data_IF_204317191306
#
_entry.id   IF_204317191306
#
_cell.length_a   1.000
_cell.length_b   1.000
_cell.length_c   1.000
_cell.angle_alpha   90.00
_cell.angle_beta   90.00
_cell.angle_gamma   90.00
#
_symmetry.space_group_name_H-M   'P 1'
#
loop_
_entity.id
_entity.type
_entity.pdbx_description
1 polymer ?
#
# COMPACT_ATOMS: atom_id res chain seq x y z
N UNK A 1 7.24 -30.58 -7.05
CA UNK A 1 8.01 -30.38 -6.00
C UNK A 1 7.91 -28.92 -5.08
N UNK A 2 7.15 -29.28 -4.08
CA UNK A 2 6.29 -27.81 -3.55
C UNK A 2 7.63 -27.23 -2.51
N UNK A 3 7.85 -25.99 -3.53
CA UNK A 3 8.50 -25.52 -2.55
C UNK A 3 8.62 -24.88 -1.57
N UNK A 4 8.70 -25.30 -0.28
CA UNK A 4 8.52 -24.56 1.25
C UNK A 4 9.48 -23.51 1.07
N UNK A 5 8.96 -21.93 1.07
CA UNK A 5 9.36 -20.80 1.37
C UNK A 5 9.28 -20.77 3.02
N UNK A 6 10.68 -20.67 3.23
CA UNK A 6 10.93 -20.70 4.83
C UNK A 6 10.74 -19.10 4.94
N UNK A 7 9.68 -19.03 5.92
CA UNK A 7 9.55 -17.25 5.82
C UNK A 7 11.07 -16.78 6.85
N UNK A 8 11.03 -15.43 7.04
CA UNK A 8 12.31 -15.15 7.48
C UNK A 8 12.23 -15.09 8.54
N UNK A 9 10.82 -15.22 9.67
CA UNK A 9 10.75 -15.21 10.82
C UNK A 9 10.76 -16.91 11.25
N UNK A 10 10.30 -17.61 10.55
CA UNK A 10 10.97 -19.55 10.83
C UNK A 10 12.06 -19.48 11.27
N UNK A 11 12.81 -18.86 10.09
CA UNK A 11 14.57 -19.17 9.92
C UNK A 11 15.05 -18.07 11.88
N UNK A 12 14.85 -17.34 11.89
CA UNK A 12 15.34 -16.27 12.97
C UNK A 12 14.72 -16.98 14.18
N UNK A 13 13.85 -17.78 14.12
CA UNK A 13 13.60 -18.55 14.98
C UNK A 13 13.98 -19.50 15.29
N UNK A 14 14.58 -20.55 13.84
CA UNK A 14 15.29 -21.43 14.26
C UNK A 14 16.62 -21.49 14.76
N UNK A 15 16.95 -20.58 14.25
CA UNK A 15 18.59 -19.70 15.22
C UNK A 15 18.85 -19.29 16.07
N UNK A 16 17.43 -18.80 16.74
CA UNK A 16 17.45 -18.32 17.83
C UNK A 16 17.33 -19.90 19.06
N UNK A 17 16.22 -20.71 18.56
CA UNK A 17 16.01 -21.67 19.14
C UNK A 17 17.22 -22.52 19.07
N UNK A 18 18.18 -22.77 18.10
CA UNK A 18 19.59 -23.32 18.21
C UNK A 18 20.58 -22.83 19.14
N UNK A 19 20.82 -21.65 18.55
CA UNK A 19 21.57 -20.66 19.96
C UNK A 19 21.61 -21.04 21.45
N UNK A 20 19.82 -20.69 21.94
CA UNK A 20 19.50 -21.11 23.56
C UNK A 20 19.99 -22.28 23.69
N UNK A 21 19.37 -23.69 22.44
CA UNK A 21 19.75 -25.20 22.94
C UNK A 21 21.38 -25.35 22.96
N UNK A 22 22.47 -24.90 22.20
CA UNK A 22 23.92 -24.98 22.14
C UNK A 22 24.21 -24.19 23.49
N UNK A 23 24.14 -22.96 23.76
CA UNK A 23 23.94 -22.13 24.47
C UNK A 23 23.89 -23.04 26.25
N UNK A 24 22.62 -23.59 26.38
CA UNK A 24 22.09 -24.73 27.15
C UNK A 24 23.55 -25.67 27.80
N UNK A 25 23.73 -26.13 26.24
CA UNK A 25 24.92 -27.10 26.48
C UNK A 25 26.22 -27.01 27.27
N UNK A 26 26.51 -26.02 26.21
CA UNK A 26 28.06 -25.20 26.67
C UNK A 26 27.84 -24.85 28.41
N UNK A 27 26.41 -23.86 28.99
CA UNK A 27 26.64 -23.79 30.33
C UNK A 27 26.69 -25.12 31.27
N UNK A 28 26.49 -26.44 30.92
CA UNK A 28 26.23 -27.34 31.67
C UNK A 28 27.72 -27.99 31.60
N UNK A 29 28.51 -27.57 30.69
CA UNK A 29 29.78 -28.18 30.56
C UNK A 29 30.80 -27.31 31.46
N UNK A 30 29.94 -26.58 31.80
CA UNK A 30 31.31 -25.59 32.67
C UNK A 30 32.31 -24.71 31.81
N UNK A 31 31.79 -24.42 30.79
CA UNK A 31 32.50 -23.39 30.07
C UNK A 31 32.09 -22.23 29.19
N UNK A 32 31.04 -22.20 30.47
CA UNK A 32 30.73 -20.77 30.31
C UNK A 32 30.17 -20.06 31.32
N UNK A 33 30.54 -19.14 32.26
CA UNK A 33 29.91 -18.53 33.79
C UNK A 33 28.52 -17.71 33.28
N UNK A 34 27.86 -17.47 31.59
CA UNK A 34 27.05 -16.68 31.43
C UNK A 34 25.59 -17.60 31.70
N UNK A 35 24.55 -17.69 32.18
CA UNK A 35 23.51 -18.01 32.58
C UNK A 35 22.49 -18.12 31.20
N UNK A 36 21.48 -19.56 31.28
CA UNK A 36 20.56 -19.38 29.86
C UNK A 36 19.54 -18.06 29.70
N UNK A 37 19.31 -17.67 31.12
CA UNK A 37 18.60 -16.59 31.81
C UNK A 37 18.86 -15.34 30.90
N UNK A 38 20.21 -15.00 31.14
CA UNK A 38 20.86 -13.93 30.38
C UNK A 38 20.45 -14.01 29.20
N UNK A 39 21.32 -14.82 28.63
CA UNK A 39 20.35 -14.54 26.88
C UNK A 39 18.52 -14.62 26.47
N UNK A 40 18.31 -15.55 27.94
CA UNK A 40 16.80 -15.30 27.50
C UNK A 40 16.22 -14.01 27.31
N UNK A 41 16.89 -12.92 28.36
CA UNK A 41 16.67 -11.36 28.92
C UNK A 41 17.24 -10.88 27.73
N UNK A 42 18.52 -10.97 26.95
CA UNK A 42 18.85 -10.14 26.00
C UNK A 42 18.12 -10.11 24.38
N UNK A 43 17.42 -11.77 24.73
CA UNK A 43 17.64 -12.03 23.14
C UNK A 43 15.83 -11.36 23.22
N UNK A 44 14.90 -11.31 24.35
CA UNK A 44 13.66 -10.87 23.95
C UNK A 44 13.54 -9.83 23.25
N UNK A 45 14.09 -8.75 23.53
CA UNK A 45 14.15 -7.70 22.56
C UNK A 45 14.03 -7.73 21.23
N UNK A 46 15.41 -8.11 20.89
CA UNK A 46 15.13 -8.78 19.30
C UNK A 46 14.47 -9.45 18.92
N UNK A 47 14.01 -10.77 19.62
CA UNK A 47 12.91 -11.15 19.48
C UNK A 47 11.09 -10.26 19.10
N UNK A 48 11.11 -9.63 19.65
CA UNK A 48 9.75 -8.53 19.71
C UNK A 48 10.56 -7.62 18.02
N UNK A 49 11.89 -7.33 17.89
CA UNK A 49 12.02 -6.63 16.86
C UNK A 49 12.10 -7.25 15.41
N UNK A 50 12.31 -8.47 15.43
CA UNK A 50 12.12 -9.60 14.40
C UNK A 50 10.49 -10.27 14.34
N UNK A 51 9.72 -10.29 15.11
CA UNK A 51 8.66 -10.30 14.69
C UNK A 51 7.47 -9.08 14.28
N UNK A 52 7.93 -7.87 14.80
CA UNK A 52 7.66 -6.64 14.28
C UNK A 52 7.61 -6.55 12.88
N UNK A 53 9.19 -6.81 12.72
CA UNK A 53 10.16 -6.45 11.73
C UNK A 53 9.22 -7.71 10.25
N UNK A 54 8.80 -8.52 11.09
CA UNK A 54 8.39 -9.67 9.88
C UNK A 54 7.12 -9.57 10.01
N UNK A 55 6.00 -9.28 10.87
CA UNK A 55 4.70 -8.44 10.43
C UNK A 55 4.69 -7.35 9.29
N UNK A 56 5.74 -6.79 9.44
CA UNK A 56 6.11 -5.28 8.15
C UNK A 56 6.54 -6.37 7.12
N UNK A 57 7.34 -7.10 7.05
CA UNK A 57 7.93 -7.75 6.05
C UNK A 57 6.73 -9.12 5.27
N UNK A 58 6.24 -9.62 6.18
CA UNK A 58 5.21 -10.85 6.06
C UNK A 58 4.40 -11.03 5.54
N UNK A 59 3.67 -10.01 5.24
CA UNK A 59 2.32 -10.04 3.73
C UNK A 59 3.37 -9.05 2.63
N UNK A 60 3.94 -10.29 2.03
CA UNK A 60 4.40 -9.81 0.74
C UNK A 60 3.34 -9.23 0.15
N UNK A 61 3.63 -7.63 0.06
CA UNK A 61 3.24 -6.84 -1.25
C UNK A 61 3.74 -7.92 -2.44
N UNK A 62 3.39 -8.34 -2.85
CA UNK A 62 3.86 -8.74 -4.50
C UNK A 62 3.76 -7.46 -5.54
N UNK A 63 4.84 -7.03 -5.03
CA UNK A 63 4.90 -5.97 -6.82
C UNK A 63 5.32 -7.19 -7.96
N UNK A 64 3.59 -7.05 -8.31
CA UNK A 64 4.05 -7.34 -9.55
C UNK A 64 4.41 -6.61 -10.21
N UNK A 65 5.61 -6.54 -10.22
CA UNK A 65 6.17 -6.07 -11.48
C UNK A 65 5.59 -7.43 -12.69
N UNK A 66 4.75 -6.55 -13.30
CA UNK A 66 3.87 -7.35 -14.68
C UNK A 66 4.87 -6.28 -15.71
N UNK A 67 6.17 -6.93 -15.80
CA UNK A 67 6.76 -6.41 -17.43
C UNK A 67 5.97 -7.39 -18.29
N UNK A 68 4.47 -6.88 -18.54
CA UNK A 68 4.35 -6.95 -19.60
C UNK A 68 4.56 -5.87 -20.24
N UNK A 69 5.48 -6.28 -21.16
CA UNK A 69 6.13 -5.32 -22.31
C UNK A 69 4.91 -5.41 -23.09
N UNK A 70 4.07 -4.36 -22.80
CA UNK A 70 3.50 -3.47 -23.94
C UNK A 70 3.97 -2.35 -24.45
N UNK A 71 4.19 -1.67 -25.34
CA UNK A 71 4.92 -0.69 -26.04
C UNK A 71 3.87 0.90 -25.98
N UNK A 72 3.64 0.76 -24.13
CA UNK A 72 2.88 2.10 -24.07
C UNK A 72 2.91 2.25 -22.54
N UNK A 73 3.80 1.49 -21.18
CA UNK A 73 3.68 1.62 -20.00
C UNK A 73 4.32 3.14 -20.08
N UNK A 74 3.16 4.12 -19.35
CA UNK A 74 3.67 5.10 -18.35
C UNK A 74 4.29 4.21 -17.39
N UNK A 75 5.74 4.71 -17.11
CA UNK A 75 6.49 4.55 -15.78
C UNK A 75 5.37 4.50 -14.50
N UNK A 76 5.87 3.63 -13.67
CA UNK A 76 4.84 3.65 -12.21
C UNK A 76 5.47 4.60 -11.48
N UNK A 77 5.18 6.05 -11.19
CA UNK A 77 5.81 6.50 -10.05
C UNK A 77 5.61 5.44 -8.36
N UNK A 78 7.04 4.96 -8.22
CA UNK A 78 6.93 3.97 -6.83
C UNK A 78 7.85 4.96 -5.76
N UNK A 79 7.39 5.31 -4.68
CA UNK A 79 7.97 5.81 -3.91
C UNK A 79 8.24 5.10 -2.32
N UNK A 80 9.20 4.84 -1.60
CA UNK A 80 9.28 4.28 -0.60
C UNK A 80 9.39 5.06 0.41
N UNK A 81 9.64 6.21 0.35
CA UNK A 81 10.10 7.29 1.78
C UNK A 81 9.47 8.71 0.74
N UNK A 82 8.34 9.45 1.34
CA UNK A 82 8.50 10.54 1.14
C UNK A 82 6.91 10.54 0.36
N UNK A 83 6.22 12.46 0.24
CA UNK A 83 5.25 12.20 -0.15
C UNK A 83 5.22 12.51 -2.35
N UNK A 84 4.57 11.37 -2.65
CA UNK A 84 4.04 11.31 -3.92
C UNK A 84 2.83 12.89 -4.45
N UNK A 85 3.17 13.46 -5.67
CA UNK A 85 1.85 13.99 -5.83
C UNK A 85 2.25 13.62 -7.60
N UNK A 86 0.74 13.65 -7.79
CA UNK A 86 0.69 12.91 -9.40
C UNK A 86 -0.27 14.03 -9.92
N UNK A 87 0.00 14.27 -10.75
CA UNK A 87 -1.35 15.48 -11.77
C UNK A 87 -1.20 16.95 -11.31
N UNK A 88 0.20 17.39 -10.98
CA UNK A 88 0.19 18.89 -10.49
C UNK A 88 0.39 19.65 -11.86
N UNK A 89 0.75 19.21 -12.55
CA UNK A 89 0.48 19.89 -14.07
C UNK A 89 -0.16 19.01 -14.96
N UNK A 90 -0.58 19.63 -15.57
CA UNK A 90 -1.60 18.75 -17.09
C UNK A 90 -1.05 17.61 -17.85
N UNK A 91 -1.68 16.93 -17.91
CA UNK A 91 -0.97 14.95 -17.94
C UNK A 91 -1.98 14.51 -18.73
N UNK A 92 -1.89 13.52 -19.27
CA UNK A 92 -2.75 12.45 -20.29
C UNK A 92 -2.75 11.17 -19.37
N UNK A 93 -3.91 10.57 -19.66
CA UNK A 93 -4.14 8.91 -19.03
C UNK A 93 -4.70 8.49 -20.62
N UNK A 94 -3.55 7.56 -20.74
CA UNK A 94 -4.01 6.79 -21.96
C UNK A 94 -4.38 5.34 -21.54
N UNK A 95 -4.18 5.13 -20.30
CA UNK A 95 -4.33 3.55 -19.93
C UNK A 95 -4.43 3.38 -18.24
N UNK A 96 -3.98 1.86 -17.75
CA UNK A 96 -4.11 1.51 -16.65
C UNK A 96 -3.03 2.70 -15.90
N UNK A 97 -2.98 3.32 -14.66
CA UNK A 97 -2.96 4.08 -13.94
C UNK A 97 -2.34 3.16 -12.51
N UNK A 98 -1.03 2.77 -12.02
CA UNK A 98 -0.68 2.06 -10.66
C UNK A 98 0.52 2.77 -10.05
N UNK A 99 0.13 3.29 -8.78
CA UNK A 99 0.79 4.05 -8.00
C UNK A 99 1.19 3.97 -6.93
N UNK A 100 2.62 3.39 -6.04
CA UNK A 100 2.99 2.89 -4.86
C UNK A 100 3.50 3.34 -3.90
N UNK A 101 3.23 3.96 -2.94
CA UNK A 101 4.05 4.58 -1.96
C UNK A 101 4.36 3.87 -0.43
N UNK A 102 5.51 3.71 -0.13
CA UNK A 102 5.42 3.21 1.61
C UNK A 102 5.24 3.83 2.44
N UNK A 103 5.64 4.87 2.63
CA UNK A 103 5.19 6.18 3.96
C UNK A 103 5.25 7.23 3.49
N UNK A 104 4.94 8.04 3.81
CA UNK A 104 4.30 9.48 3.38
C UNK A 104 3.15 10.23 2.62
N UNK A 105 2.35 10.78 2.29
CA UNK A 105 1.22 11.04 1.47
C UNK A 105 0.92 10.88 0.01
N UNK A 106 0.09 10.50 -0.28
CA UNK A 106 -0.32 9.97 -2.00
C UNK A 106 -1.39 11.30 -1.99
N UNK A 107 -1.06 11.60 -3.31
CA UNK A 107 -2.31 12.98 -3.85
C UNK A 107 -1.90 12.60 -5.32
N UNK A 108 -2.76 11.97 -5.90
CA UNK A 108 -3.41 12.09 -7.02
C UNK A 108 -4.55 13.02 -7.71
N UNK A 109 -3.98 13.80 -8.54
CA UNK A 109 -5.35 14.97 -9.05
C UNK A 109 -5.42 14.27 -10.76
N UNK A 110 -6.85 13.95 -10.97
CA UNK A 110 -7.40 14.27 -12.02
C UNK A 110 -8.46 14.73 -12.37
N UNK A 111 -8.42 15.60 -12.04
CA UNK A 111 -8.86 16.78 -12.33
C UNK A 111 -8.16 17.70 -13.55
N UNK A 112 -6.71 17.67 -13.42
CA UNK A 112 -5.85 18.09 -14.66
C UNK A 112 -5.47 17.21 -15.32
N UNK A 113 -6.03 16.17 -15.53
CA UNK A 113 -5.65 14.96 -16.72
C UNK A 113 -6.64 14.98 -17.81
N UNK A 114 -6.20 15.24 -19.11
CA UNK A 114 -6.91 14.69 -20.31
C UNK A 114 -7.00 13.41 -20.43
N UNK A 115 -8.44 12.47 -20.08
CA UNK A 115 -8.40 11.24 -20.06
C UNK A 115 -9.18 11.04 -21.29
N UNK A 116 -8.28 9.86 -21.71
CA UNK A 116 -8.86 9.14 -23.15
C UNK A 116 -10.71 8.61 -23.16
N UNK A 117 -11.06 8.66 -24.16
CA UNK A 117 -12.30 7.55 -23.74
C UNK A 117 -12.34 5.97 -24.03
N UNK A 118 -12.92 5.42 -22.68
CA UNK A 118 -12.90 4.05 -22.68
C UNK A 118 -13.04 3.93 -20.69
N UNK A 119 -12.28 2.78 -20.42
CA UNK A 119 -12.45 2.54 -18.72
C UNK A 119 -11.13 2.45 -18.96
N UNK A 120 -10.54 2.96 -17.47
CA UNK A 120 -9.01 3.05 -17.21
C UNK A 120 -9.17 2.70 -15.48
N UNK A 121 -8.18 2.01 -15.73
CA UNK A 121 -7.78 1.34 -13.87
C UNK A 121 -7.32 2.11 -13.27
N UNK A 122 -7.10 2.38 -12.23
CA UNK A 122 -6.64 3.26 -11.17
C UNK A 122 -6.18 2.72 -9.91
N UNK A 123 -5.41 1.95 -9.52
CA UNK A 123 -4.23 1.22 -8.22
C UNK A 123 -3.66 1.87 -8.22
N UNK A 124 -4.15 2.44 -6.47
CA UNK A 124 -3.26 3.36 -5.26
C UNK A 124 -3.04 2.37 -4.51
N UNK A 125 -1.90 1.76 -4.20
CA UNK A 125 -1.42 0.94 -2.61
C UNK A 125 -0.44 1.78 -2.23
N UNK A 126 -0.66 1.90 -0.47
CA UNK A 126 -0.03 2.69 0.57
C UNK A 126 0.03 1.81 1.91
N UNK A 127 1.33 1.74 2.06
CA UNK A 127 1.66 1.08 3.53
C UNK A 127 1.29 2.24 4.74
N UNK A 128 1.73 3.01 4.69
CA UNK A 128 1.28 4.20 5.89
C UNK A 128 1.26 6.01 5.25
N UNK A 129 0.44 6.64 6.08
CA UNK A 129 -0.14 7.95 5.11
C UNK A 129 -1.13 8.24 4.70
N UNK A 130 -1.56 8.93 4.12
CA UNK A 130 -2.95 9.46 4.00
C UNK A 130 -2.87 9.85 2.24
N UNK A 131 -3.75 9.04 2.19
CA UNK A 131 -4.64 8.52 0.27
C UNK A 131 -5.49 9.80 -0.09
N UNK A 132 -5.12 10.86 -1.06
CA UNK A 132 -6.35 11.88 -1.73
C UNK A 132 -6.20 11.50 -3.12
N UNK A 133 -7.41 11.03 -3.61
CA UNK A 133 -7.47 11.26 -5.32
C UNK A 133 -9.16 11.88 -5.43
N UNK A 134 -8.73 12.90 -5.96
CA UNK A 134 -9.50 14.01 -6.62
C UNK A 134 -10.14 13.80 -8.03
N UNK A 135 -11.28 13.43 -8.70
CA UNK A 135 -11.64 12.53 -9.74
C UNK A 135 -12.53 14.03 -10.29
N UNK A 136 -12.36 14.14 -11.79
CA UNK A 136 -13.55 15.54 -12.18
C UNK A 136 -14.99 15.02 -12.43
N UNK A 137 -15.91 16.05 -12.57
CA UNK A 137 -16.98 15.15 -12.43
C UNK A 137 -17.77 14.96 -13.96
N UNK A 138 -17.25 15.14 -14.53
CA UNK A 138 -17.68 14.67 -16.21
C UNK A 138 -17.54 13.45 -16.72
N UNK A 139 -16.49 12.59 -16.10
CA UNK A 139 -16.50 10.83 -15.86
C UNK A 139 -17.64 10.04 -14.89
N UNK A 140 -17.68 9.22 -15.63
CA UNK A 140 -18.35 7.58 -14.92
C UNK A 140 -16.91 7.15 -13.76
N UNK A 141 -17.42 7.27 -12.30
CA UNK A 141 -16.66 6.09 -11.84
C UNK A 141 -16.91 5.71 -10.31
N UNK A 142 -16.20 4.40 -10.65
CA UNK A 142 -16.62 3.61 -9.88
C UNK A 142 -15.63 2.94 -8.68
N UNK A 143 -15.75 3.57 -7.52
CA UNK A 143 -14.70 3.81 -6.79
C UNK A 143 -14.66 2.35 -5.55
N UNK A 144 -12.93 1.86 -5.18
CA UNK A 144 -13.48 0.77 -3.71
C UNK A 144 -12.00 1.18 -3.12
N UNK A 145 -12.12 1.21 -1.90
CA UNK A 145 -11.45 1.39 -0.92
C UNK A 145 -11.65 1.01 0.30
N UNK A 146 -10.05 0.71 0.46
CA UNK A 146 -9.91 -0.48 1.61
C UNK A 146 -8.46 -0.07 2.62
N UNK A 147 -8.64 -0.44 4.28
CA UNK A 147 -8.16 0.48 4.78
C UNK A 147 -7.97 -0.89 5.97
N UNK A 148 -6.76 -1.36 6.58
CA UNK A 148 -6.75 -1.93 7.77
C UNK A 148 -6.93 -1.34 8.89
N UNK A 149 -6.67 0.09 8.53
CA UNK A 149 -6.81 0.74 10.41
C UNK A 149 -7.11 2.46 9.89
N UNK A 150 -8.05 3.13 10.13
CA UNK A 150 -8.18 4.12 9.83
C UNK A 150 -9.20 3.96 9.28
N UNK A 151 -9.21 5.48 8.28
CA UNK A 151 -10.47 5.90 7.27
C UNK A 151 -10.64 5.77 6.35
N UNK A 152 -11.56 5.65 5.83
CA UNK A 152 -11.86 5.49 4.21
C UNK A 152 -13.27 6.55 3.86
N UNK A 153 -13.10 7.10 3.00
CA UNK A 153 -13.76 8.08 2.57
C UNK A 153 -14.23 8.53 0.98
N UNK A 154 -15.11 8.51 0.34
CA UNK A 154 -16.01 8.23 -1.11
C UNK A 154 -17.10 9.17 -1.31
N UNK A 155 -16.82 10.31 -2.29
CA UNK A 155 -17.93 10.90 -2.21
C UNK A 155 -18.35 11.64 -1.37
N UNK A 156 -17.71 11.76 -0.10
CA UNK A 156 -18.47 12.58 1.12
C UNK A 156 -19.36 11.38 1.98
N UNK A 157 -19.34 10.15 1.78
CA UNK A 157 -19.45 8.46 2.35
C UNK A 157 -18.14 8.52 3.43
N UNK A 158 -18.36 8.44 4.84
CA UNK A 158 -17.41 8.29 5.29
C UNK A 158 -17.32 6.72 6.21
N UNK A 159 -16.72 5.68 6.82
CA UNK A 159 -16.35 4.94 7.43
C UNK A 159 -14.94 4.56 8.08
N UNK A 160 -15.05 4.62 9.34
CA UNK A 160 -13.77 4.69 10.37
C UNK A 160 -13.71 3.24 10.78
N UNK A 161 -12.39 2.98 11.64
CA UNK A 161 -11.98 1.25 12.51
C UNK A 161 -10.81 1.19 12.18
N UNK A 162 -10.77 0.08 12.99
CA UNK A 162 -9.45 -0.48 13.29
C UNK A 162 -10.09 -2.12 13.11
N UNK A 163 -8.95 -2.81 11.91
CA UNK A 163 -9.70 -4.28 11.17
C UNK A 163 -9.70 -3.72 9.81
N UNK A 164 -10.94 -3.99 9.09
CA UNK A 164 -11.25 -4.22 7.46
C UNK A 164 -12.22 -2.88 7.31
N UNK A 165 -11.54 -2.20 6.81
CA UNK A 165 -12.73 -0.81 6.62
C UNK A 165 -12.90 -1.06 4.96
N UNK A 166 -13.99 -0.93 4.52
CA UNK A 166 -14.30 -1.27 3.38
C UNK A 166 -15.33 -0.04 2.64
N UNK A 167 -14.99 0.52 1.56
CA UNK A 167 -16.09 1.28 0.98
C UNK A 167 -16.45 1.01 -0.48
N UNK A 168 -17.45 1.20 -1.29
CA UNK A 168 -17.48 1.03 -2.52
C UNK A 168 -18.45 1.63 -2.96
N UNK A 169 -18.35 3.13 -4.15
CA UNK A 169 -19.83 3.90 -4.30
C UNK A 169 -19.00 3.55 -6.72
N UNK A 170 -20.13 4.00 -6.89
CA UNK A 170 -20.43 4.02 -8.05
C UNK A 170 -21.21 5.38 -8.61
N UNK A 171 -20.48 6.09 -9.49
CA UNK A 171 -21.20 7.72 -9.54
C UNK A 171 -21.39 7.48 -11.46
N UNK A 172 -22.00 7.35 -12.16
CA UNK A 172 -22.49 7.28 -13.21
C UNK A 172 -22.93 8.61 -13.88
N UNK A 173 -22.03 8.93 -14.46
CA UNK A 173 -22.45 10.45 -15.55
C UNK A 173 -22.82 10.13 -16.54
N UNK A 174 -24.21 10.49 -16.88
CA UNK A 174 -25.01 10.49 -18.34
C UNK A 174 -24.06 11.00 -19.47
N UNK A 175 -23.79 10.08 -20.38
CA UNK A 175 -22.79 10.67 -21.71
C UNK A 175 -21.56 11.07 -21.59
N UNK A 176 -21.16 10.69 -20.29
CA UNK A 176 -19.44 10.40 -20.12
C UNK A 176 -18.81 9.48 -21.27
N UNK A 177 -17.90 9.82 -21.92
CA UNK A 177 -17.04 9.33 -22.60
C UNK A 177 -15.99 8.28 -21.98
N UNK A 178 -15.44 8.55 -20.82
CA UNK A 178 -14.66 7.84 -20.11
C UNK A 178 -15.36 6.96 -18.65
N UNK A 179 -14.63 6.18 -18.48
CA UNK A 179 -14.94 5.70 -17.37
C UNK A 179 -13.86 5.27 -15.63
N UNK A 180 -13.82 5.38 -14.72
CA UNK A 180 -12.78 5.53 -14.31
C UNK A 180 -12.78 4.38 -12.80
N UNK A 181 -12.07 3.18 -13.03
CA UNK A 181 -12.48 1.89 -12.40
C UNK A 181 -11.30 2.25 -11.12
N UNK A 182 -11.48 3.26 -9.75
CA UNK A 182 -10.81 3.23 -8.66
C UNK A 182 -10.49 2.48 -7.79
N UNK A 183 -8.94 1.49 -7.36
CA UNK A 183 -9.03 0.56 -6.46
C UNK A 183 -7.71 1.16 -5.27
N UNK A 184 -8.57 1.81 -4.32
CA UNK A 184 -7.20 2.02 -3.13
C UNK A 184 -7.34 1.32 -1.97
N UNK A 185 -5.83 0.97 -1.85
CA UNK A 185 -5.43 0.33 -1.05
C UNK A 185 -4.61 0.85 0.36
N UNK A 186 -5.04 1.06 1.64
CA UNK A 186 -4.05 1.28 2.40
C UNK A 186 -4.08 0.42 3.85
N UNK A 187 -2.73 0.35 4.15
CA UNK A 187 -2.56 -0.45 5.50
C UNK A 187 -3.13 0.51 6.98
N UNK A 188 -2.48 1.40 6.78
CA UNK A 188 -2.74 2.94 8.58
C UNK A 188 -2.52 3.90 7.86
N UNK A 189 -4.31 4.52 8.16
CA UNK A 189 -4.26 6.12 7.83
C UNK A 189 -5.19 6.21 7.10
N UNK A 190 -5.83 7.29 6.25
CA UNK A 190 -7.13 8.20 5.41
C UNK A 190 -6.73 7.88 4.27
N UNK A 191 -7.69 7.32 3.72
CA UNK A 191 -8.29 7.16 2.40
C UNK A 191 -9.37 7.99 1.75
N UNK A 192 -8.93 9.38 1.00
CA UNK A 192 -10.36 10.16 0.51
C UNK A 192 -10.29 10.19 -1.07
N UNK A 193 -11.67 9.66 -1.32
CA UNK A 193 -11.59 9.76 -2.93
C UNK A 193 -13.18 10.94 -3.00
N UNK A 194 -12.60 12.35 -3.56
CA UNK A 194 -13.48 13.78 -4.07
C UNK A 194 -13.53 13.83 -5.21
N UNK A 195 -14.96 14.28 -5.44
CA UNK A 195 -15.37 14.57 -6.82
C UNK A 195 -15.29 16.11 -6.42
N UNK A 196 -14.60 16.49 -7.54
CA UNK A 196 -14.17 18.40 -7.94
C UNK A 196 -15.05 18.69 -8.84
N UNK A 197 -15.79 19.85 -9.28
CA UNK A 197 -15.97 20.40 -10.21
C UNK A 197 -14.87 20.97 -11.37
N UNK A 198 -15.03 20.38 -12.30
CA UNK A 198 -13.73 21.03 -13.64
C UNK A 198 -14.62 22.58 -13.52
N UNK A 199 -13.60 23.33 -13.23
CA UNK A 199 -13.68 24.47 -13.18
C UNK A 199 -14.02 24.93 -14.79
N UNK A 200 -14.85 25.77 -14.73
CA UNK A 200 -14.76 26.22 -16.70
C UNK A 200 -13.70 27.08 -17.11
N UNK A 201 -13.04 25.99 -17.66
CA UNK A 201 -12.02 27.75 -18.06
C UNK A 201 -12.30 27.93 -19.82
N UNK A 202 -13.42 28.84 -19.55
CA UNK A 202 -13.80 29.85 -20.41
C UNK A 202 -12.48 30.83 -20.34
N UNK A 203 -11.30 30.05 -21.21
CA UNK A 203 -10.45 31.18 -22.13
C UNK A 203 -11.14 32.16 -22.35
N UNK A 204 -11.04 33.53 -21.53
CA UNK A 204 -11.85 34.80 -22.03
C UNK A 204 -11.05 35.79 -23.32
#
# INVERSE_FOLDING_TARGET
>A
IRGRRLSLFSLALGIWLAAMGLFGILSRAGITTITSGDIARAGWPLLLIAMGLSMLVGRRVRVHVISSRRPNSTEFPTQIVGDLRYGADPWALDGDLNLFTGLGDLRLDLTTAVIAPGPHHIRVSQLVGDTLVRVPDTVSVRATAESNIGDVAIFGERRSGVGYVFLEREEIVPGAEAELIIEARLRIGEIRIERVPTADFRVF
#
